data_IF_947662591639
#
_entry.id   IF_947662591639
#
_cell.length_a   1.000
_cell.length_b   1.000
_cell.length_c   1.000
_cell.angle_alpha   90.00
_cell.angle_beta   90.00
_cell.angle_gamma   90.00
#
_symmetry.space_group_name_H-M   'P 1'
#
loop_
_entity.id
_entity.type
_entity.pdbx_description
1 polymer ?
#
# COMPACT_ATOMS: atom_id res chain seq x y z
N UNK A 1 -15.70 -13.86 54.17
CA UNK A 1 -14.87 -13.00 53.58
C UNK A 1 -13.86 -14.14 53.12
N UNK A 2 -14.55 -14.14 51.61
CA UNK A 2 -13.72 -14.91 50.53
C UNK A 2 -13.74 -13.56 49.35
N UNK A 3 -12.19 -13.68 49.55
CA UNK A 3 -11.48 -12.50 48.29
C UNK A 3 -12.01 -13.42 46.80
N UNK A 4 -12.53 -12.80 45.83
CA UNK A 4 -12.66 -12.83 44.43
C UNK A 4 -11.45 -12.23 43.65
N UNK A 5 -10.54 -13.09 43.73
CA UNK A 5 -9.46 -12.86 42.56
C UNK A 5 -10.15 -12.47 41.18
N UNK A 6 -10.33 -11.58 40.74
CA UNK A 6 -10.60 -10.61 39.63
C UNK A 6 -9.20 -11.69 38.38
N UNK A 7 -9.75 -12.39 37.63
CA UNK A 7 -8.77 -13.06 36.65
C UNK A 7 -8.34 -11.80 35.35
N UNK A 8 -7.62 -11.01 35.52
CA UNK A 8 -7.09 -10.34 34.48
C UNK A 8 -7.40 -11.18 33.01
N UNK A 9 -8.21 -10.54 32.60
CA UNK A 9 -8.54 -11.08 31.01
C UNK A 9 -7.41 -10.27 30.47
N UNK A 10 -6.89 -10.95 29.81
CA UNK A 10 -5.68 -10.53 28.97
C UNK A 10 -5.92 -10.27 27.50
N UNK A 11 -7.22 -10.39 27.30
CA UNK A 11 -8.14 -9.90 25.86
C UNK A 11 -7.95 -8.69 25.67
N UNK A 12 -8.12 -7.72 26.64
CA UNK A 12 -7.89 -6.30 26.69
C UNK A 12 -6.83 -5.45 25.83
N UNK A 13 -5.66 -5.65 25.82
CA UNK A 13 -4.11 -5.35 24.97
C UNK A 13 -4.09 -5.62 23.65
N UNK A 14 -5.45 -6.29 23.27
CA UNK A 14 -5.37 -6.92 21.36
C UNK A 14 -6.24 -5.83 20.67
N UNK A 15 -7.05 -4.43 21.23
CA UNK A 15 -7.73 -3.61 20.73
C UNK A 15 -7.09 -2.52 20.14
N UNK A 16 -5.62 -2.02 20.13
CA UNK A 16 -5.22 -0.75 19.86
C UNK A 16 -4.27 -0.57 18.30
N UNK A 17 -4.01 -1.95 17.99
CA UNK A 17 -3.65 -1.75 17.04
C UNK A 17 -4.08 -1.52 15.66
N UNK A 18 -3.60 0.18 15.43
CA UNK A 18 -4.44 0.62 14.44
C UNK A 18 -4.26 0.20 13.07
N UNK A 19 -4.74 0.45 12.03
CA UNK A 19 -4.20 -0.22 10.81
C UNK A 19 -3.71 0.47 9.71
N UNK A 20 -3.08 -0.28 9.14
CA UNK A 20 -1.60 0.81 8.48
C UNK A 20 -0.26 0.04 8.50
N UNK A 21 -0.04 -1.21 9.45
CA UNK A 21 0.92 -1.95 9.98
C UNK A 21 1.96 -1.94 8.15
N UNK A 22 1.14 -2.37 7.44
CA UNK A 22 2.42 -3.02 6.19
C UNK A 22 2.84 -1.58 5.41
N UNK A 23 2.23 -0.71 5.24
CA UNK A 23 2.37 0.90 4.69
C UNK A 23 3.46 1.49 5.42
N UNK A 24 3.47 1.34 7.41
CA UNK A 24 4.73 1.95 7.82
C UNK A 24 5.84 0.80 7.92
N UNK A 25 5.73 -0.69 7.70
CA UNK A 25 6.63 -1.14 7.47
C UNK A 25 7.37 -0.93 6.64
N UNK A 26 6.74 -0.71 5.29
CA UNK A 26 7.10 -0.47 3.89
C UNK A 26 7.96 0.71 3.78
N UNK A 27 7.18 1.78 4.69
CA UNK A 27 8.30 3.31 4.76
C UNK A 27 9.36 2.88 5.55
N UNK A 28 9.49 2.13 6.31
CA UNK A 28 10.55 1.79 6.81
C UNK A 28 11.94 0.80 5.64
N UNK A 29 11.45 0.46 5.21
CA UNK A 29 11.88 -0.59 4.25
C UNK A 29 12.57 -0.03 2.93
N UNK A 30 11.95 0.94 2.79
CA UNK A 30 12.09 2.58 1.35
C UNK A 30 13.15 3.19 2.41
N UNK A 31 12.95 3.49 3.39
CA UNK A 31 14.13 3.94 3.78
C UNK A 31 15.32 3.30 4.22
N UNK A 32 15.18 2.06 3.97
CA UNK A 32 16.66 1.51 4.12
C UNK A 32 17.02 1.06 2.39
N UNK A 33 16.11 1.61 1.54
CA UNK A 33 16.43 1.30 -0.07
C UNK A 33 15.99 -0.03 -0.09
N UNK A 34 15.44 -0.59 0.53
CA UNK A 34 14.77 -2.25 0.35
C UNK A 34 13.74 -2.41 -0.91
N UNK A 35 14.59 -3.35 -2.06
CA UNK A 35 13.54 -3.42 -3.10
C UNK A 35 12.39 -4.17 -2.79
N UNK A 36 11.14 -3.88 -3.33
CA UNK A 36 9.82 -4.29 -2.95
C UNK A 36 9.74 -6.09 -2.90
N UNK A 37 10.54 -6.24 -4.00
CA UNK A 37 10.24 -7.78 -4.45
C UNK A 37 10.96 -8.92 -3.22
N UNK A 38 11.53 -7.77 -2.56
CA UNK A 38 12.29 -8.46 -1.12
C UNK A 38 11.81 -8.30 0.08
N UNK A 39 10.51 -7.62 0.74
CA UNK A 39 10.35 -7.14 1.80
C UNK A 39 9.37 -7.94 2.58
N UNK A 40 8.83 -8.67 2.13
CA UNK A 40 8.48 -10.46 2.65
C UNK A 40 9.24 -11.56 3.27
N UNK A 41 10.51 -11.39 2.68
CA UNK A 41 11.44 -12.45 2.66
C UNK A 41 11.78 -11.88 3.94
N UNK A 42 12.54 -10.17 3.99
CA UNK A 42 13.05 -9.93 4.81
C UNK A 42 12.22 -9.36 5.81
N UNK A 43 11.43 -9.48 6.30
CA UNK A 43 9.90 -9.64 7.07
C UNK A 43 10.42 -11.11 8.01
N UNK A 44 10.14 -12.01 7.05
CA UNK A 44 10.84 -13.59 7.53
C UNK A 44 11.78 -13.28 8.44
N UNK A 45 12.80 -13.31 7.63
CA UNK A 45 14.46 -13.12 8.46
C UNK A 45 14.71 -12.81 9.81
N UNK A 46 14.20 -11.58 9.87
CA UNK A 46 13.52 -10.78 11.19
C UNK A 46 13.25 -10.58 12.02
N UNK A 47 12.12 -12.19 11.79
CA UNK A 47 10.67 -12.07 12.58
C UNK A 47 11.06 -13.34 13.29
N UNK A 48 11.90 -14.70 12.21
CA UNK A 48 11.83 -15.75 12.50
C UNK A 48 10.12 -16.49 12.04
N UNK A 49 9.40 -15.96 11.46
CA UNK A 49 7.98 -16.17 10.98
C UNK A 49 7.96 -17.17 9.86
N UNK A 50 7.38 -17.90 9.80
CA UNK A 50 6.98 -18.44 8.03
C UNK A 50 6.55 -17.66 7.61
N UNK A 51 6.55 -18.11 6.17
CA UNK A 51 6.47 -16.87 4.86
C UNK A 51 4.84 -16.92 4.71
N UNK A 52 4.20 -17.50 5.11
CA UNK A 52 2.00 -17.58 5.36
C UNK A 52 2.48 -16.90 6.47
N UNK A 53 3.21 -17.04 8.06
CA UNK A 53 2.81 -15.80 8.59
C UNK A 53 2.95 -14.76 8.64
N UNK A 54 4.25 -14.16 7.64
CA UNK A 54 4.82 -12.60 7.40
C UNK A 54 3.91 -12.50 6.06
N UNK A 55 3.29 -13.46 5.43
CA UNK A 55 2.17 -12.76 4.69
C UNK A 55 1.46 -12.49 4.70
N UNK A 56 0.42 -13.48 5.91
CA UNK A 56 -0.70 -12.82 6.48
C UNK A 56 -0.21 -11.74 7.45
N UNK A 57 0.67 -10.91 7.93
CA UNK A 57 0.96 -9.60 8.67
C UNK A 57 0.99 -9.48 7.57
N UNK A 58 1.41 -8.70 6.70
CA UNK A 58 1.11 -8.02 5.47
C UNK A 58 -0.14 -8.13 4.49
N UNK A 59 -0.88 -8.39 4.41
CA UNK A 59 -2.13 -8.90 3.65
C UNK A 59 -3.69 -8.55 4.73
N UNK A 60 -3.28 -8.85 5.94
CA UNK A 60 -4.15 -8.97 7.21
C UNK A 60 -4.05 -7.28 7.47
N UNK A 61 -2.79 -6.90 7.30
CA UNK A 61 -2.51 -5.37 7.49
C UNK A 61 -2.18 -4.90 9.29
N UNK A 62 -1.92 -6.04 9.76
CA UNK A 62 -1.38 -6.22 11.17
C UNK A 62 -0.06 -6.68 11.56
N UNK A 63 0.41 -5.96 12.91
CA UNK A 63 2.04 -6.36 13.42
C UNK A 63 2.00 -7.90 13.67
N UNK A 64 2.77 -8.69 13.66
CA UNK A 64 3.39 -9.95 14.88
C UNK A 64 2.52 -10.12 15.68
N UNK A 65 1.50 -11.37 16.10
CA UNK A 65 0.77 -11.46 17.42
C UNK A 65 1.84 -11.94 18.23
N UNK A 66 2.58 -12.33 17.84
CA UNK A 66 3.63 -12.87 18.76
C UNK A 66 4.92 -11.96 19.44
N UNK A 67 5.00 -11.64 20.59
CA UNK A 67 5.39 -10.66 21.43
C UNK A 67 7.28 -10.39 21.09
N UNK A 68 7.57 -11.79 20.79
CA UNK A 68 8.84 -12.04 20.65
C UNK A 68 9.61 -11.95 19.00
N UNK A 69 8.47 -12.00 17.87
CA UNK A 69 8.57 -11.72 16.77
C UNK A 69 8.53 -10.06 16.49
N UNK A 70 7.71 -9.14 16.90
CA UNK A 70 7.44 -7.74 17.10
C UNK A 70 9.00 -7.18 17.69
N UNK A 71 9.60 -7.73 18.88
CA UNK A 71 10.18 -7.62 19.76
C UNK A 71 11.88 -7.42 18.73
N UNK A 72 11.84 -8.66 17.96
CA UNK A 72 13.01 -8.96 16.87
C UNK A 72 12.81 -8.22 15.63
N UNK A 73 11.78 -7.70 15.72
CA UNK A 73 11.58 -6.71 14.23
C UNK A 73 12.17 -5.00 14.68
N UNK A 74 11.36 -4.78 16.02
CA UNK A 74 11.57 -3.57 15.89
C UNK A 74 13.53 -3.46 16.65
N UNK A 75 13.92 -4.65 17.04
CA UNK A 75 15.27 -4.57 17.65
C UNK A 75 16.17 -4.34 16.20
N UNK A 76 15.68 -5.43 15.19
CA UNK A 76 16.70 -5.14 13.98
C UNK A 76 16.33 -4.04 13.10
N UNK A 77 14.88 -3.61 13.11
CA UNK A 77 14.86 -2.44 12.07
C UNK A 77 15.77 -0.98 12.94
N UNK A 78 15.63 -1.25 14.05
CA UNK A 78 16.20 0.14 14.91
C UNK A 78 17.72 0.03 14.45
N UNK A 79 18.23 -0.90 14.70
CA UNK A 79 19.72 -1.59 14.21
C UNK A 79 20.04 -0.92 12.61
N UNK A 80 19.44 -1.11 11.97
CA UNK A 80 19.61 -1.03 10.49
C UNK A 80 19.51 0.33 10.33
N UNK A 81 18.51 1.11 10.83
CA UNK A 81 18.36 2.20 10.21
C UNK A 81 19.32 3.13 11.39
N UNK A 82 19.67 3.25 12.23
CA UNK A 82 20.62 3.91 12.73
C UNK A 82 21.65 3.55 12.30
N UNK A 83 22.12 2.15 11.14
CA UNK A 83 23.44 1.94 10.49
C UNK A 83 23.44 3.10 9.36
N UNK A 84 22.36 2.76 8.44
CA UNK A 84 21.87 2.92 7.27
C UNK A 84 21.61 4.17 7.19
N UNK A 85 21.01 4.97 8.10
CA UNK A 85 20.51 6.47 7.94
C UNK A 85 20.88 7.39 9.03
N UNK A 86 20.56 8.52 9.27
CA UNK A 86 21.20 9.06 10.11
C UNK A 86 19.60 9.55 11.50
N UNK A 87 18.88 8.74 11.36
CA UNK A 87 18.19 8.22 11.99
C UNK A 87 18.63 7.36 13.67
N UNK A 88 18.44 8.37 15.21
CA UNK A 88 18.69 7.42 16.11
C UNK A 88 17.36 7.16 16.90
N UNK A 89 16.90 6.15 16.49
CA UNK A 89 16.19 5.40 17.17
C UNK A 89 16.32 4.27 17.82
N UNK A 90 15.54 3.88 18.97
CA UNK A 90 15.20 2.56 19.70
C UNK A 90 14.37 2.00 19.34
N UNK A 91 14.69 0.74 19.67
CA UNK A 91 13.62 -0.29 19.48
C UNK A 91 11.88 0.23 19.77
N UNK A 92 11.85 0.53 20.85
CA UNK A 92 10.58 0.82 21.36
C UNK A 92 9.56 1.85 20.76
N UNK A 93 10.38 2.84 19.78
CA UNK A 93 10.23 3.90 19.22
C UNK A 93 9.82 3.34 17.30
N UNK A 94 10.08 2.37 16.89
CA UNK A 94 10.23 1.53 16.05
C UNK A 94 8.49 0.59 16.32
N UNK A 95 8.76 -0.14 17.25
CA UNK A 95 7.65 -0.43 17.85
C UNK A 95 6.17 0.20 17.99
N UNK A 96 6.50 1.18 18.73
CA UNK A 96 5.28 2.39 18.78
C UNK A 96 4.57 2.81 17.29
N UNK A 97 5.89 2.95 16.41
CA UNK A 97 5.15 3.56 14.48
C UNK A 97 4.67 2.02 14.46
N UNK A 98 5.27 1.05 14.30
CA UNK A 98 4.49 0.35 13.41
C UNK A 98 3.33 -0.13 14.50
N UNK A 99 3.18 -0.46 15.44
CA UNK A 99 1.18 -0.93 16.04
C UNK A 99 0.68 0.28 16.42
N UNK A 100 1.27 1.64 16.14
CA UNK A 100 0.26 2.58 16.63
C UNK A 100 0.15 4.05 15.59
N UNK A 101 1.33 3.74 14.20
CA UNK A 101 1.68 4.77 13.64
C UNK A 101 2.19 5.95 14.53
N UNK A 102 2.49 6.33 15.70
CA UNK A 102 2.71 7.30 17.06
C UNK A 102 4.22 7.00 16.68
N UNK A 103 4.84 8.61 17.52
CA UNK A 103 6.02 8.81 17.97
C UNK A 103 7.25 9.45 17.11
N UNK A 104 8.18 9.56 17.60
CA UNK A 104 8.77 10.47 16.82
C UNK A 104 9.91 9.88 14.91
N UNK A 105 9.19 8.37 15.28
CA UNK A 105 9.59 8.25 14.17
C UNK A 105 8.41 8.25 12.18
N UNK A 106 7.32 8.64 12.76
CA UNK A 106 6.34 9.04 12.37
C UNK A 106 6.26 10.04 11.50
N UNK A 107 6.68 11.09 11.69
CA UNK A 107 7.30 12.71 11.33
C UNK A 107 8.26 11.88 9.69
N UNK A 108 9.72 11.18 10.34
CA UNK A 108 10.56 11.11 9.52
C UNK A 108 10.21 9.99 8.52
N UNK A 109 9.11 9.38 8.80
CA UNK A 109 8.92 8.24 7.88
C UNK A 109 7.93 8.57 7.27
N UNK A 110 7.24 9.80 7.00
CA UNK A 110 6.10 10.10 6.77
C UNK A 110 6.46 10.79 4.59
N UNK A 111 7.51 11.03 4.74
CA UNK A 111 8.32 11.32 3.28
C UNK A 111 8.47 9.99 2.63
N UNK A 112 7.97 8.79 3.18
CA UNK A 112 8.04 7.67 2.59
C UNK A 112 7.16 6.23 2.60
N UNK A 113 6.29 7.18 3.44
CA UNK A 113 4.54 6.61 3.32
C UNK A 113 4.39 7.43 1.87
N UNK A 114 4.27 8.07 1.38
CA UNK A 114 4.33 9.01 0.00
C UNK A 114 5.33 7.95 -1.14
N UNK A 115 6.10 7.66 -0.41
CA UNK A 115 7.01 7.00 -2.26
C UNK A 115 6.73 5.99 -2.49
N UNK A 116 5.54 4.87 -1.61
CA UNK A 116 5.29 3.48 -1.74
C UNK A 116 3.57 4.18 -2.37
N UNK A 117 3.52 5.04 -3.51
CA UNK A 117 1.84 5.13 -3.71
C UNK A 117 1.84 4.22 -5.13
N UNK A 118 2.97 3.07 -5.37
CA UNK A 118 2.46 1.93 -5.62
C UNK A 118 2.20 0.79 -4.97
N UNK A 119 1.55 0.89 -3.70
CA UNK A 119 0.98 -0.12 -3.13
C UNK A 119 -0.31 -0.34 -3.67
N UNK A 120 -0.19 -2.09 -4.22
CA UNK A 120 -1.36 -2.72 -5.19
C UNK A 120 -2.71 -3.27 -4.05
N UNK A 121 -2.94 -2.53 -3.22
CA UNK A 121 -3.83 -2.23 -2.21
C UNK A 121 -4.64 -0.85 -2.37
N UNK A 122 -3.79 -0.10 -3.25
CA UNK A 122 -4.94 0.70 -3.81
C UNK A 122 -5.42 0.45 -5.08
N UNK A 123 -5.32 -0.04 -5.68
CA UNK A 123 -5.50 -0.75 -7.08
C UNK A 123 -6.31 -2.15 -6.55
N UNK A 124 -6.91 -2.28 -5.93
CA UNK A 124 -8.13 -3.26 -5.40
C UNK A 124 -9.15 -3.25 -6.32
N UNK A 125 -9.51 -3.08 -7.38
CA UNK A 125 -10.74 -3.10 -8.29
C UNK A 125 -12.09 -3.77 -7.55
N UNK A 126 -11.51 -5.09 -6.29
CA UNK A 126 -13.23 -6.07 -6.76
C UNK A 126 -13.52 -4.75 -5.52
N UNK A 127 -12.97 -3.93 -4.60
CA UNK A 127 -13.89 -2.63 -4.19
C UNK A 127 -14.77 -2.12 -4.42
N UNK A 128 -14.77 -1.53 -6.07
CA UNK A 128 -15.08 -0.43 -6.90
C UNK A 128 -16.38 -1.26 -7.93
N UNK A 129 -17.75 -0.50 -7.61
CA UNK A 129 -18.87 -0.92 -8.31
C UNK A 129 -18.53 -1.27 -10.11
N UNK A 130 -18.75 -2.34 -10.33
CA UNK A 130 -18.40 -2.89 -11.74
C UNK A 130 -18.94 -1.80 -12.44
N UNK A 131 -20.18 -1.18 -12.23
CA UNK A 131 -20.75 -0.33 -13.23
C UNK A 131 -19.86 1.01 -13.55
N UNK A 132 -18.98 1.19 -12.08
CA UNK A 132 -17.80 2.90 -12.35
C UNK A 132 -17.02 2.08 -13.40
N UNK A 133 -16.42 0.76 -12.98
CA UNK A 133 -15.14 0.30 -14.28
C UNK A 133 -16.04 0.42 -15.52
N UNK A 134 -17.01 -0.27 -15.98
CA UNK A 134 -17.52 0.38 -16.76
C UNK A 134 -17.52 1.20 -17.19
N UNK A 135 -17.85 2.36 -16.74
CA UNK A 135 -17.94 3.46 -17.58
C UNK A 135 -16.34 4.68 -17.86
N UNK A 136 -15.69 3.95 -17.19
CA UNK A 136 -14.42 4.34 -17.37
C UNK A 136 -13.73 3.46 -18.71
N UNK A 137 -14.03 2.20 -18.72
CA UNK A 137 -13.80 1.78 -19.55
C UNK A 137 -14.06 2.79 -21.27
N UNK A 138 -15.09 3.10 -21.19
CA UNK A 138 -15.88 3.69 -22.31
C UNK A 138 -15.31 5.43 -22.81
N UNK A 139 -15.34 5.34 -21.49
CA UNK A 139 -14.22 6.44 -21.48
C UNK A 139 -12.85 6.20 -22.14
N UNK A 140 -12.29 5.37 -21.79
CA UNK A 140 -10.90 5.41 -22.57
C UNK A 140 -11.04 4.99 -24.20
N UNK A 141 -11.92 3.97 -24.16
CA UNK A 141 -12.13 4.31 -25.89
C UNK A 141 -12.51 4.85 -26.55
N UNK A 142 -13.86 6.06 -26.16
CA UNK A 142 -13.67 7.42 -26.62
C UNK A 142 -12.79 8.08 -26.84
N UNK A 143 -12.17 8.83 -25.38
CA UNK A 143 -10.80 9.17 -26.03
C UNK A 143 -9.98 8.54 -27.12
N UNK A 144 -9.25 7.56 -26.30
CA UNK A 144 -8.50 6.72 -27.60
C UNK A 144 -9.16 6.89 -29.31
N UNK A 145 -10.26 6.65 -29.29
CA UNK A 145 -10.90 6.54 -30.64
C UNK A 145 -10.78 8.15 -31.60
N UNK A 146 -11.22 9.30 -30.08
CA UNK A 146 -10.94 10.71 -30.91
C UNK A 146 -9.61 11.34 -31.48
N UNK A 147 -8.30 10.32 -31.01
CA UNK A 147 -6.70 10.90 -30.93
C UNK A 147 -6.88 9.39 -32.28
N UNK A 148 -7.80 8.55 -32.70
CA UNK A 148 -7.16 7.89 -33.55
C UNK A 148 -6.18 6.31 -33.32
N UNK A 149 -6.55 5.73 -32.34
CA UNK A 149 -5.64 5.14 -31.48
C UNK A 149 -6.96 3.77 -31.01
N UNK A 150 -6.84 2.91 -31.65
CA UNK A 150 -7.67 1.43 -31.41
C UNK A 150 -7.20 0.80 -30.21
N UNK A 151 -7.19 1.22 -29.29
CA UNK A 151 -6.75 0.47 -27.74
C UNK A 151 -6.90 -1.27 -27.44
N UNK A 152 -7.94 -1.98 -28.54
CA UNK A 152 -8.02 -3.56 -28.53
C UNK A 152 -6.83 -3.84 -29.36
N UNK A 153 -6.14 -2.73 -30.66
CA UNK A 153 -5.56 -3.46 -32.05
C UNK A 153 -3.94 -3.09 -31.37
N UNK A 154 -3.67 -1.77 -30.81
CA UNK A 154 -2.53 -0.84 -30.73
C UNK A 154 -1.71 -0.73 -29.54
N UNK A 155 -2.93 -1.25 -28.48
CA UNK A 155 -2.04 -1.22 -27.06
C UNK A 155 -1.63 -2.88 -27.04
N UNK A 156 -1.00 -3.31 -26.62
CA UNK A 156 -0.59 -4.61 -25.75
C UNK A 156 -1.75 -4.55 -24.79
N UNK A 157 -2.20 -6.27 -24.59
CA UNK A 157 -3.51 -6.49 -23.78
C UNK A 157 -2.87 -6.12 -22.05
N UNK A 158 -1.59 -6.58 -21.66
CA UNK A 158 -1.15 -6.24 -20.41
C UNK A 158 -1.25 -4.33 -20.22
N UNK A 159 -0.71 -3.90 -21.26
CA UNK A 159 -0.46 -2.13 -20.88
C UNK A 159 -2.35 -1.73 -20.69
N UNK A 160 -3.36 -2.27 -21.72
CA UNK A 160 -4.83 -2.04 -21.64
C UNK A 160 -5.14 -2.51 -20.28
N UNK A 161 -4.75 -3.43 -19.25
CA UNK A 161 -5.17 -4.10 -18.57
C UNK A 161 -4.72 -3.22 -17.01
N UNK A 162 -3.75 -2.63 -17.20
CA UNK A 162 -3.10 -1.98 -16.61
C UNK A 162 -3.39 -0.61 -16.39
N UNK A 163 -3.71 0.36 -17.66
CA UNK A 163 -4.43 1.41 -17.73
C UNK A 163 -5.37 1.51 -17.25
N UNK A 164 -6.30 0.41 -17.55
CA UNK A 164 -7.52 0.31 -17.40
C UNK A 164 -7.88 0.51 -15.73
N UNK A 165 -7.19 -0.62 -15.21
CA UNK A 165 -6.83 -0.31 -13.32
C UNK A 165 -6.77 0.76 -12.98
N UNK A 166 -5.86 1.34 -13.31
CA UNK A 166 -5.07 2.89 -12.86
C UNK A 166 -6.28 3.76 -12.84
N UNK A 167 -6.97 3.35 -14.10
CA UNK A 167 -8.09 4.70 -14.21
C UNK A 167 -8.78 4.42 -13.24
N UNK A 168 -9.55 3.45 -13.41
CA UNK A 168 -10.63 3.14 -12.74
C UNK A 168 -10.25 3.34 -11.06
N UNK A 169 -9.61 3.27 -10.73
CA UNK A 169 -8.70 3.75 -9.57
C UNK A 169 -9.08 4.94 -9.08
N UNK A 170 -8.04 6.02 -10.24
CA UNK A 170 -7.92 7.05 -10.04
C UNK A 170 -9.10 7.94 -9.39
N UNK A 171 -10.34 7.83 -11.10
CA UNK A 171 -11.32 8.01 -10.80
C UNK A 171 -12.49 7.80 -9.48
N UNK A 172 -12.61 6.57 -9.20
CA UNK A 172 -13.41 6.38 -7.94
C UNK A 172 -13.07 7.19 -6.50
N UNK A 173 -11.52 7.81 -7.09
CA UNK A 173 -10.95 8.24 -5.46
C UNK A 173 -11.21 9.96 -5.71
N UNK A 174 -11.20 10.24 -6.96
CA UNK A 174 -10.84 11.43 -7.37
C UNK A 174 -12.26 12.04 -8.14
N UNK A 175 -13.06 11.59 -8.90
CA UNK A 175 -14.58 11.94 -9.01
C UNK A 175 -15.64 11.12 -8.54
N UNK A 176 -16.61 12.10 -8.71
CA UNK A 176 -17.86 11.56 -8.97
C UNK A 176 -18.49 10.48 -9.83
N UNK A 177 -18.88 9.22 -10.35
CA UNK A 177 -19.38 8.70 -11.22
C UNK A 177 -20.44 9.34 -11.86
N UNK A 178 -21.20 10.69 -11.51
CA UNK A 178 -22.09 11.74 -12.36
C UNK A 178 -21.46 12.43 -12.95
N UNK A 179 -20.15 12.93 -12.48
CA UNK A 179 -19.55 13.99 -13.02
C UNK A 179 -18.36 14.01 -13.97
N UNK A 180 -17.77 12.70 -13.65
CA UNK A 180 -16.31 12.16 -14.58
C UNK A 180 -16.35 12.38 -15.74
N UNK A 181 -17.31 11.74 -16.61
CA UNK A 181 -17.08 12.00 -18.16
C UNK A 181 -17.18 13.10 -18.79
N UNK A 182 -17.46 14.06 -18.12
CA UNK A 182 -17.67 15.63 -18.39
C UNK A 182 -16.09 16.38 -18.00
N UNK A 183 -15.40 15.77 -16.96
CA UNK A 183 -14.28 16.67 -16.35
C UNK A 183 -13.01 16.36 -17.38
N UNK A 184 -12.68 17.70 -17.47
CA UNK A 184 -11.35 17.52 -18.41
C UNK A 184 -10.32 16.94 -17.85
N UNK A 185 -9.91 17.90 -16.69
CA UNK A 185 -8.67 16.77 -16.35
C UNK A 185 -8.40 15.58 -15.94
N UNK A 186 -9.66 15.16 -16.09
CA UNK A 186 -9.72 13.48 -16.29
C UNK A 186 -9.71 12.77 -17.40
N UNK A 187 -10.44 13.39 -17.94
CA UNK A 187 -10.46 13.09 -19.88
C UNK A 187 -8.77 13.30 -20.44
N UNK A 188 -8.05 14.48 -19.91
CA UNK A 188 -6.56 15.14 -20.57
C UNK A 188 -5.79 13.89 -19.61
N UNK A 189 -5.86 13.40 -18.69
CA UNK A 189 -5.27 12.16 -17.84
C UNK A 189 -5.12 11.00 -19.18
N UNK A 190 -6.48 10.63 -19.29
CA UNK A 190 -6.99 9.81 -19.75
C UNK A 190 -6.20 9.35 -21.45
N UNK A 191 -6.14 10.41 -21.86
CA UNK A 191 -5.52 10.96 -23.28
C UNK A 191 -3.92 10.56 -23.14
N UNK A 192 -3.48 11.19 -22.28
CA UNK A 192 -2.09 11.08 -21.68
C UNK A 192 -1.48 9.85 -21.84
N UNK A 193 -2.26 8.95 -20.89
CA UNK A 193 -1.80 8.08 -20.50
C UNK A 193 -1.71 6.78 -22.22
N UNK A 194 -3.12 7.18 -22.42
CA UNK A 194 -2.81 6.50 -24.05
C UNK A 194 -1.96 6.85 -24.95
N UNK A 195 -1.82 8.14 -25.14
CA UNK A 195 -0.80 8.33 -26.01
C UNK A 195 0.70 8.30 -25.74
N UNK A 196 1.07 7.88 -23.94
CA UNK A 196 2.56 7.13 -23.73
C UNK A 196 2.30 5.78 -23.78
N UNK A 197 1.41 5.23 -23.68
CA UNK A 197 1.22 3.40 -23.84
C UNK A 197 1.80 3.03 -24.96
N UNK A 198 0.96 4.06 -26.22
CA UNK A 198 0.94 3.63 -27.67
C UNK A 198 2.36 4.28 -28.18
N UNK A 199 2.90 5.46 -28.13
CA UNK A 199 4.62 5.40 -28.15
C UNK A 199 5.08 4.64 -27.68
N UNK A 200 5.13 3.64 -26.62
CA UNK A 200 5.87 2.62 -25.83
C UNK A 200 5.96 1.21 -27.70
N UNK A 201 5.40 1.55 -28.05
CA UNK A 201 5.24 0.12 -29.05
C UNK A 201 5.63 0.49 -30.46
N UNK A 202 5.97 1.84 -30.82
CA UNK A 202 6.81 2.41 -31.76
C UNK A 202 8.25 2.02 -32.03
#
# INVERSE_FOLDING_TARGET
MTALTAKRDTTKEQSDQLPGFASRFYAICSALEMKKFGRTRFLTTITDLSWSGAKACLDDDRAPKKKDALTMMSNELSKLLRQKTSLRVKPSEVESYLVSGSGPLEESMHIYLDQDDDGLVKWDISTIPSAFSGRVSIMIHREANEIGIDIYTDLERQQLELMMRKMTVYCFHHSDIDSMEDDQNILTLIRSMITVAHAKLQ
#
